data_IF_390215571734
#
_entry.id   IF_390215571734
#
_cell.length_a   1.000
_cell.length_b   1.000
_cell.length_c   1.000
_cell.angle_alpha   90.00
_cell.angle_beta   90.00
_cell.angle_gamma   90.00
#
_symmetry.space_group_name_H-M   'P 1'
#
loop_
_entity.id
_entity.type
_entity.pdbx_description
1 polymer ?
#
# COMPACT_ATOMS: atom_id res chain seq x y z
N UNK A 1 -3.75 -3.41 2.10
CA UNK A 1 -3.85 -1.72 1.17
C UNK A 1 -2.89 -1.71 0.53
N UNK A 2 -3.64 -1.26 -0.94
CA UNK A 2 -2.69 -0.94 -1.95
C UNK A 2 -2.96 0.87 -2.07
N UNK A 3 -1.61 1.16 -2.29
CA UNK A 3 -1.62 2.44 -1.84
C UNK A 3 -2.23 3.47 -3.70
N UNK A 4 -3.02 2.68 -4.14
CA UNK A 4 -3.73 2.99 -5.57
C UNK A 4 -4.99 3.36 -5.23
N UNK A 5 -5.61 2.18 -4.18
CA UNK A 5 -6.99 2.25 -4.04
C UNK A 5 -7.77 3.34 -2.93
N UNK A 6 -6.62 3.39 -1.80
CA UNK A 6 -6.78 4.14 -0.56
C UNK A 6 -7.81 5.30 -0.38
N UNK A 7 -8.22 6.18 -1.60
CA UNK A 7 -9.27 6.82 -1.83
C UNK A 7 -10.27 6.23 -1.90
N UNK A 8 -10.73 4.81 -2.28
CA UNK A 8 -12.00 4.40 -2.92
C UNK A 8 -12.27 3.45 -2.03
N UNK A 9 -11.48 3.29 -0.68
CA UNK A 9 -12.55 2.44 0.33
C UNK A 9 -13.10 3.28 0.89
N UNK A 10 -14.30 1.95 1.08
CA UNK A 10 -15.64 2.71 1.84
C UNK A 10 -15.71 2.42 2.96
N UNK A 11 -16.00 3.99 3.85
CA UNK A 11 -16.19 4.32 4.90
C UNK A 11 -17.03 3.36 6.02
N UNK A 12 -17.61 2.45 5.01
CA UNK A 12 -18.28 1.44 5.66
C UNK A 12 -17.32 0.02 5.94
N UNK A 13 -16.06 0.17 5.10
CA UNK A 13 -14.97 -1.11 5.18
C UNK A 13 -14.30 -1.17 6.79
N UNK A 14 -14.42 -0.46 7.51
CA UNK A 14 -13.67 -0.07 8.93
C UNK A 14 -12.48 -0.23 9.37
N UNK A 15 -12.24 -0.17 7.96
CA UNK A 15 -9.93 -0.08 7.73
C UNK A 15 -9.61 1.21 8.19
N UNK A 16 -10.39 2.17 7.77
CA UNK A 16 -10.59 3.80 7.68
C UNK A 16 -11.22 4.88 8.58
N UNK A 17 -12.34 4.13 9.12
CA UNK A 17 -13.17 4.67 9.83
C UNK A 17 -13.37 5.65 10.94
N UNK A 18 -12.17 5.38 11.40
CA UNK A 18 -11.67 6.47 12.79
C UNK A 18 -10.48 7.41 12.78
N UNK A 19 -10.60 8.56 13.17
CA UNK A 19 -9.75 9.10 14.14
C UNK A 19 -8.49 8.67 13.98
N UNK A 20 -8.62 7.37 14.93
CA UNK A 20 -7.49 6.68 15.41
C UNK A 20 -6.53 6.36 14.49
N UNK A 21 -7.70 5.26 13.05
CA UNK A 21 -6.47 4.90 12.49
C UNK A 21 -5.60 5.94 11.77
N UNK A 22 -6.34 7.11 11.33
CA UNK A 22 -5.45 8.24 10.73
C UNK A 22 -4.42 8.73 11.81
N UNK A 23 -5.07 8.19 12.77
CA UNK A 23 -3.76 8.58 14.33
C UNK A 23 -2.69 8.32 14.38
N UNK A 24 -3.27 6.40 14.03
CA UNK A 24 -2.06 5.35 13.53
C UNK A 24 -1.09 5.57 12.57
N UNK A 25 -1.75 6.09 11.70
CA UNK A 25 -1.05 5.98 10.29
C UNK A 25 -0.47 7.03 10.47
N UNK A 26 -0.64 8.22 10.97
CA UNK A 26 0.69 9.52 11.36
C UNK A 26 1.84 9.23 12.69
N UNK A 27 1.66 7.80 13.06
CA UNK A 27 2.51 7.40 13.83
C UNK A 27 3.50 6.13 12.81
N UNK A 28 3.14 5.94 11.53
CA UNK A 28 4.16 5.12 10.92
C UNK A 28 4.90 6.35 9.87
N UNK A 29 6.43 6.22 10.00
CA UNK A 29 7.81 7.16 9.67
C UNK A 29 7.78 6.77 8.09
N UNK A 30 7.49 5.76 7.77
CA UNK A 30 7.63 5.02 6.39
C UNK A 30 6.52 4.43 5.52
N UNK A 31 6.42 4.63 3.90
CA UNK A 31 5.63 3.78 3.45
C UNK A 31 6.32 2.69 2.11
N UNK A 32 6.29 1.44 1.86
CA UNK A 32 7.34 0.51 1.14
C UNK A 32 6.71 0.58 0.12
N UNK A 33 7.24 0.93 -1.65
CA UNK A 33 6.62 0.56 -2.58
C UNK A 33 7.74 -0.35 -2.93
N UNK A 34 7.38 -1.43 -3.58
CA UNK A 34 8.17 -2.78 -4.33
C UNK A 34 8.05 -2.86 -5.74
N UNK A 35 9.28 -2.65 -5.68
CA UNK A 35 9.39 -2.28 -7.58
C UNK A 35 9.49 -4.01 -7.92
N UNK A 36 8.61 -4.23 -8.92
CA UNK A 36 9.09 -5.75 -9.14
C UNK A 36 9.33 -5.60 -10.64
N UNK A 37 9.80 -4.44 -11.63
CA UNK A 37 10.26 -4.33 -12.63
C UNK A 37 8.84 -4.66 -13.68
N UNK A 38 7.81 -5.12 -13.42
CA UNK A 38 6.31 -4.67 -13.75
C UNK A 38 6.11 -3.34 -13.80
N UNK A 39 5.21 -3.12 -15.69
CA UNK A 39 4.71 -1.96 -15.72
C UNK A 39 3.38 -1.52 -14.81
N UNK A 40 3.08 -0.56 -14.33
CA UNK A 40 2.08 -0.43 -13.08
C UNK A 40 1.10 0.55 -13.85
N UNK A 41 -0.16 0.87 -13.19
CA UNK A 41 -0.83 1.75 -13.90
C UNK A 41 -0.36 3.28 -13.87
N UNK A 42 -0.57 3.77 -15.01
CA UNK A 42 0.25 4.94 -15.25
C UNK A 42 -0.12 6.40 -14.09
N UNK A 43 -1.35 6.30 -13.05
CA UNK A 43 -1.47 6.94 -11.70
C UNK A 43 -0.68 6.44 -10.60
N UNK A 44 -0.12 5.30 -10.72
CA UNK A 44 0.27 4.52 -9.35
C UNK A 44 0.94 5.19 -8.34
N UNK A 45 2.59 6.00 -9.37
CA UNK A 45 3.51 7.08 -9.07
C UNK A 45 2.69 7.52 -7.49
N UNK A 46 1.73 8.31 -8.44
CA UNK A 46 1.10 9.71 -8.33
C UNK A 46 0.18 9.76 -7.46
N UNK A 47 -0.67 8.20 -6.85
CA UNK A 47 -0.89 7.63 -5.68
C UNK A 47 -0.65 7.63 -4.77
N UNK A 48 0.67 7.00 -4.65
CA UNK A 48 1.81 6.55 -3.91
C UNK A 48 2.16 7.76 -2.99
N UNK A 49 2.55 8.66 -4.17
CA UNK A 49 2.78 10.19 -3.35
C UNK A 49 1.84 11.00 -2.80
N UNK A 50 1.19 10.85 -3.33
CA UNK A 50 -0.39 11.55 -2.63
C UNK A 50 -0.65 11.41 -1.10
N UNK A 51 -0.49 9.41 -1.30
CA UNK A 51 -0.79 8.71 -0.39
C UNK A 51 0.25 8.95 1.16
N UNK A 52 1.18 8.98 0.18
CA UNK A 52 2.88 9.99 1.64
C UNK A 52 2.64 10.56 1.53
N UNK A 53 1.94 11.92 1.09
CA UNK A 53 1.76 12.92 1.63
C UNK A 53 0.82 13.46 2.52
N UNK A 54 -0.30 12.77 1.96
CA UNK A 54 -1.78 12.49 3.16
C UNK A 54 -1.30 12.21 4.77
N UNK A 55 -0.37 11.70 4.85
CA UNK A 55 -0.37 11.03 6.17
C UNK A 55 1.44 10.97 6.81
N UNK A 56 1.98 12.02 5.95
CA UNK A 56 3.46 12.65 6.27
C UNK A 56 4.72 11.78 6.56
N UNK A 57 4.50 10.34 5.70
CA UNK A 57 4.74 9.54 5.59
C UNK A 57 6.21 9.55 4.51
N UNK A 58 7.60 8.73 4.53
CA UNK A 58 8.29 8.84 3.45
C UNK A 58 8.58 7.45 2.66
N UNK A 59 8.48 7.94 1.73
CA UNK A 59 8.40 6.88 0.83
C UNK A 59 9.47 5.72 0.80
N UNK A 60 10.01 4.68 0.59
CA UNK A 60 11.32 4.07 0.39
C UNK A 60 10.85 2.77 -0.57
N UNK A 61 11.60 2.95 -1.19
CA UNK A 61 11.69 1.82 -2.57
C UNK A 61 12.20 0.80 -2.59
N UNK A 62 12.00 -0.60 -2.36
CA UNK A 62 12.06 -1.91 -2.14
C UNK A 62 12.29 -2.72 -3.54
N UNK A 63 13.74 -3.13 -3.90
CA UNK A 63 13.29 -4.23 -4.39
C UNK A 63 12.47 -5.75 -4.43
N UNK A 64 11.47 -6.00 -5.52
CA UNK A 64 10.78 -7.27 -5.26
C UNK A 64 11.43 -7.87 -6.46
N UNK A 65 11.43 -9.44 -6.35
CA UNK A 65 12.07 -10.58 -6.97
C UNK A 65 10.68 -11.32 -7.53
N UNK A 66 10.32 -11.50 -8.50
CA UNK A 66 9.06 -12.57 -8.94
C UNK A 66 8.97 -13.92 -7.51
N UNK A 67 10.27 -14.23 -7.53
CA UNK A 67 10.34 -15.19 -6.23
C UNK A 67 9.44 -15.07 -5.23
N UNK A 68 9.52 -13.63 -4.56
CA UNK A 68 8.59 -13.37 -3.46
C UNK A 68 7.21 -13.37 -4.07
N UNK A 69 6.51 -12.40 -4.58
CA UNK A 69 5.46 -12.50 -5.10
C UNK A 69 5.01 -13.54 -5.90
N UNK A 70 5.78 -14.56 -6.42
CA UNK A 70 5.08 -16.21 -6.60
C UNK A 70 4.58 -16.84 -5.23
N UNK A 71 5.73 -16.95 -4.70
CA UNK A 71 5.70 -17.40 -3.34
C UNK A 71 4.62 -17.27 -2.35
N UNK A 72 4.12 -15.66 -2.19
CA UNK A 72 3.03 -14.70 -1.68
C UNK A 72 2.04 -15.23 -2.29
N UNK A 73 1.64 -15.16 -3.86
CA UNK A 73 0.36 -15.81 -4.26
C UNK A 73 0.13 -17.57 -3.87
N UNK A 74 1.00 -17.74 -4.07
CA UNK A 74 1.07 -19.64 -3.71
C UNK A 74 0.47 -19.69 -2.15
N UNK A 75 1.08 -19.07 -1.23
CA UNK A 75 0.87 -19.01 -0.26
C UNK A 75 -0.57 -18.15 0.53
N UNK A 76 -1.06 -17.47 -0.14
CA UNK A 76 -2.65 -16.81 -0.19
C UNK A 76 -3.47 -17.99 -0.42
N UNK A 77 -3.25 -18.25 -1.68
CA UNK A 77 -4.09 -19.87 -2.35
C UNK A 77 -4.09 -20.78 -1.43
N UNK A 78 -3.33 -21.24 -0.12
CA UNK A 78 -3.57 -22.26 1.05
C UNK A 78 -4.43 -21.54 2.15
N UNK A 79 -4.69 -20.81 1.92
CA UNK A 79 -5.79 -20.37 2.86
C UNK A 79 -7.34 -20.31 2.12
N UNK A 80 -7.75 -20.91 2.49
CA UNK A 80 -9.47 -20.73 1.74
C UNK A 80 -10.52 -19.72 2.72
#
# INVERSE_FOLDING_TARGET
MWASSWKELPEESGIFSSELDKKYLKRYGRVAKISMGLSFEPDFDKNVRDFARSFNLKVVELRGSKKIAEQSYQDAKKFP
#
